data_IF_719151782037
#
_entry.id   IF_719151782037
#
_cell.length_a   1.000
_cell.length_b   1.000
_cell.length_c   1.000
_cell.angle_alpha   90.00
_cell.angle_beta   90.00
_cell.angle_gamma   90.00
#
_symmetry.space_group_name_H-M   'P 1'
#
loop_
_entity.id
_entity.type
_entity.pdbx_description
1 polymer ?
#
# COMPACT_ATOMS: atom_id res chain seq x y z
N UNK A 1 4.92 -17.24 -2.98
CA UNK A 1 3.44 -16.54 -3.37
C UNK A 1 3.49 -15.49 -1.72
N UNK A 2 3.99 -16.02 -0.16
CA UNK A 2 3.71 -14.99 0.49
C UNK A 2 4.06 -13.74 0.13
N UNK A 3 5.21 -13.49 -0.25
CA UNK A 3 6.10 -12.06 -0.44
C UNK A 3 5.45 -11.33 -1.86
N UNK A 4 4.49 -12.07 -2.78
CA UNK A 4 4.23 -11.40 -3.46
C UNK A 4 2.66 -10.60 -3.05
N UNK A 5 1.66 -11.44 -2.01
CA UNK A 5 0.83 -10.97 -1.79
C UNK A 5 0.90 -9.49 -0.20
N UNK A 6 2.07 -9.58 0.03
CA UNK A 6 2.48 -8.47 1.15
C UNK A 6 2.79 -7.48 -0.11
N UNK A 7 3.46 -7.55 -1.30
CA UNK A 7 4.13 -6.37 -1.71
C UNK A 7 2.66 -5.63 -2.58
N UNK A 8 1.56 -6.57 -2.70
CA UNK A 8 -0.02 -5.81 -3.21
C UNK A 8 -0.56 -5.02 -2.04
N UNK A 9 -0.73 -5.52 -0.98
CA UNK A 9 -1.36 -5.04 0.28
C UNK A 9 -0.35 -3.99 0.82
N UNK A 10 0.83 -3.31 0.26
CA UNK A 10 1.36 -2.12 0.44
C UNK A 10 1.06 -1.30 -0.18
N UNK A 11 0.85 -1.67 -1.54
CA UNK A 11 0.38 -0.78 -2.45
C UNK A 11 -0.84 -0.66 -3.02
N UNK A 12 -2.11 -1.26 -2.41
CA UNK A 12 -3.49 -1.06 -1.83
C UNK A 12 -3.58 -0.17 -0.58
N UNK A 13 -2.60 -0.15 0.40
CA UNK A 13 -2.86 0.23 1.28
C UNK A 13 -2.16 2.19 0.89
N UNK A 14 -1.53 2.29 0.01
CA UNK A 14 -1.11 3.55 -0.84
C UNK A 14 -2.46 4.28 -1.67
N UNK A 15 -2.88 3.36 -2.21
CA UNK A 15 -3.90 3.93 -3.22
C UNK A 15 -5.34 4.33 -2.09
N UNK A 16 -5.29 3.69 -0.85
CA UNK A 16 -6.36 4.08 0.34
C UNK A 16 -6.19 5.17 1.16
N UNK A 17 -5.32 5.64 0.85
CA UNK A 17 -4.71 7.18 1.36
C UNK A 17 -5.07 8.30 0.49
N UNK A 18 -6.12 8.89 0.86
CA UNK A 18 -6.66 9.91 0.53
C UNK A 18 -5.86 11.43 -0.14
N UNK A 19 -5.24 11.33 0.28
CA UNK A 19 -3.67 12.27 0.32
C UNK A 19 -2.83 11.94 -1.19
N UNK A 20 -2.83 10.34 -1.65
CA UNK A 20 -2.11 9.43 -2.98
C UNK A 20 -2.86 9.69 -3.93
N UNK A 21 -2.91 10.13 -4.73
CA UNK A 21 -3.78 10.13 -6.22
C UNK A 21 -2.79 9.06 -7.38
N UNK A 22 -1.72 8.77 -7.02
CA UNK A 22 -1.09 8.05 -7.94
C UNK A 22 0.08 7.28 -7.23
N UNK A 23 0.41 6.19 -7.64
CA UNK A 23 1.06 5.38 -6.90
C UNK A 23 2.36 4.27 -8.51
N UNK A 24 3.49 5.36 -8.39
CA UNK A 24 4.81 4.33 -9.19
C UNK A 24 5.36 3.05 -9.13
N UNK A 25 5.10 2.29 -9.74
CA UNK A 25 5.36 1.07 -9.43
C UNK A 25 6.67 0.26 -10.06
N UNK A 26 7.76 -0.24 -9.60
CA UNK A 26 8.56 -0.68 -9.98
C UNK A 26 8.38 -2.34 -10.30
N UNK A 27 9.07 -2.38 -11.89
CA UNK A 27 9.17 -4.08 -12.42
C UNK A 27 10.00 -4.24 -12.79
N UNK A 28 10.76 -5.36 -12.74
CA UNK A 28 12.37 -5.95 -13.11
C UNK A 28 12.38 -6.53 -14.10
N UNK A 29 10.70 -7.49 -13.96
CA UNK A 29 10.42 -8.05 -15.05
C UNK A 29 9.19 -7.95 -15.61
N UNK A 30 8.15 -8.71 -16.65
CA UNK A 30 6.90 -8.33 -17.02
C UNK A 30 6.30 -8.77 -16.28
N UNK A 31 6.27 -10.15 -15.55
CA UNK A 31 5.40 -10.85 -15.09
C UNK A 31 4.99 -9.77 -13.80
N UNK A 32 6.15 -9.26 -13.39
CA UNK A 32 5.66 -8.54 -12.28
C UNK A 32 5.05 -7.25 -11.89
N UNK A 33 4.61 -6.74 -13.62
CA UNK A 33 3.85 -5.94 -13.98
C UNK A 33 2.60 -6.79 -13.51
N UNK A 34 2.07 -7.42 -14.67
CA UNK A 34 1.09 -8.55 -14.20
C UNK A 34 0.65 -8.45 -12.41
N UNK A 35 2.04 -9.10 -12.13
CA UNK A 35 1.32 -9.38 -10.22
C UNK A 35 0.80 -7.83 -9.39
N UNK A 36 1.70 -6.41 -9.90
CA UNK A 36 1.71 -5.52 -9.09
C UNK A 36 0.06 -4.59 -9.47
N UNK A 37 -0.48 -4.69 -10.74
CA UNK A 37 -1.62 -4.81 -10.88
C UNK A 37 -2.96 -5.35 -9.82
N UNK A 38 -2.42 -6.49 -9.77
CA UNK A 38 -3.61 -7.63 -8.53
C UNK A 38 -3.64 -6.21 -7.12
N UNK A 39 -3.13 -5.19 -7.00
CA UNK A 39 -3.48 -4.60 -5.87
C UNK A 39 -4.73 -4.10 -6.01
N UNK A 40 -5.11 -3.73 -7.38
CA UNK A 40 -6.24 -3.06 -7.29
C UNK A 40 -7.38 -3.90 -7.29
N UNK A 41 -7.22 -5.47 -6.77
CA UNK A 41 -7.99 -6.35 -6.33
C UNK A 41 -8.22 -6.58 -4.96
N UNK A 42 -7.24 -6.09 -4.31
CA UNK A 42 -6.83 -6.40 -3.04
C UNK A 42 -7.60 -4.86 -2.17
N UNK A 43 -7.31 -3.77 -2.92
CA UNK A 43 -7.46 -2.60 -2.26
C UNK A 43 -8.70 -2.64 -1.78
N UNK A 44 -9.97 -3.27 -2.32
CA UNK A 44 -11.54 -3.44 -1.60
C UNK A 44 -11.24 -3.87 -0.27
N UNK A 45 -10.99 -5.16 -0.43
CA UNK A 45 -10.29 -6.00 1.14
C UNK A 45 -9.68 -5.43 2.20
N UNK A 46 -9.62 -4.47 1.90
CA UNK A 46 -8.38 -3.17 2.79
C UNK A 46 -9.45 -2.28 4.13
N UNK A 47 -10.42 -2.99 4.35
CA UNK A 47 -11.22 -2.52 5.27
C UNK A 47 -10.40 -1.11 6.60
N UNK A 48 -10.87 -0.19 7.11
CA UNK A 48 -10.37 0.25 7.96
C UNK A 48 -10.03 -0.73 9.27
N UNK A 49 -10.40 -1.35 9.94
CA UNK A 49 -10.49 -2.28 11.11
C UNK A 49 -8.96 -3.12 10.13
N UNK A 50 -9.07 -3.78 9.23
CA UNK A 50 -7.40 -4.18 8.25
C UNK A 50 -6.58 -3.42 8.49
N UNK A 51 -6.74 -2.06 7.70
CA UNK A 51 -5.62 -0.57 8.10
C UNK A 51 -4.92 -0.28 9.53
N UNK A 52 -6.05 -0.52 10.43
CA UNK A 52 -5.76 -0.65 12.12
C UNK A 52 -5.29 -1.42 12.31
N UNK A 53 -4.99 -2.45 11.89
CA UNK A 53 -4.30 -3.68 12.33
C UNK A 53 -2.62 -3.66 11.81
N UNK A 54 -2.61 -2.99 10.80
CA UNK A 54 -1.38 -2.60 9.69
C UNK A 54 -0.34 -1.75 10.41
N UNK A 55 -1.32 -0.93 10.73
CA UNK A 55 -1.27 0.75 11.63
C UNK A 55 -0.37 0.14 13.12
N UNK A 56 -0.98 -0.44 14.01
CA UNK A 56 -0.16 -0.82 14.70
C UNK A 56 0.74 -2.05 14.57
N UNK A 57 0.70 -2.73 13.68
CA UNK A 57 1.83 -3.60 13.54
C UNK A 57 3.32 -2.96 13.25
N UNK A 58 2.89 -1.91 12.24
CA UNK A 58 4.28 -1.17 11.56
C UNK A 58 4.69 -0.15 12.55
N UNK A 59 3.61 0.15 13.45
CA UNK A 59 3.96 1.20 14.29
C UNK A 59 5.52 2.49 13.89
N UNK A 60 5.09 2.71 12.89
CA UNK A 60 6.00 3.89 12.09
C UNK A 60 5.57 5.29 11.96
N UNK A 61 4.29 5.40 12.58
CA UNK A 61 3.10 6.67 11.85
C UNK A 61 3.93 7.69 12.31
N UNK A 62 4.16 8.87 11.51
CA UNK A 62 5.71 9.77 11.35
C UNK A 62 4.73 10.72 12.20
N UNK A 63 5.56 11.54 13.14
CA UNK A 63 5.17 12.44 13.99
C UNK A 63 5.01 13.95 12.85
N UNK A 64 3.76 14.49 13.28
CA UNK A 64 2.74 15.49 12.60
C UNK A 64 4.30 16.63 12.76
N UNK A 65 5.52 16.63 12.01
CA UNK A 65 6.62 17.92 12.38
C UNK A 65 5.69 19.03 11.07
N UNK A 66 4.80 20.00 11.47
CA UNK A 66 3.97 20.87 10.85
C UNK A 66 5.19 21.95 10.70
N UNK A 67 6.01 22.14 9.94
CA UNK A 67 6.10 23.35 8.92
C UNK A 67 6.57 22.70 7.30
N UNK A 68 5.95 22.74 6.23
CA UNK A 68 6.07 22.56 4.96
C UNK A 68 6.34 24.12 3.91
N UNK A 69 6.77 25.02 4.66
CA UNK A 69 7.01 25.88 4.33
C UNK A 69 8.57 26.24 3.80
#
# INVERSE_FOLDING_TARGET
MLLAQQTLCCRAACLKNPHVSTVITGASKVSQVTENMKALDVAPQLTAEVLERIEQILNNKPELVGDFR
#
